data_IF_988253222440
#
_entry.id   IF_988253222440
#
_cell.length_a   1.000
_cell.length_b   1.000
_cell.length_c   1.000
_cell.angle_alpha   90.00
_cell.angle_beta   90.00
_cell.angle_gamma   90.00
#
_symmetry.space_group_name_H-M   'P 1'
#
loop_
_entity.id
_entity.type
_entity.pdbx_description
1 polymer ?
#
# COMPACT_ATOMS: atom_id res chain seq x y z
N UNK A 1 -9.36 2.82 -5.84
CA UNK A 1 -8.18 2.84 -6.47
C UNK A 1 -8.07 1.30 -6.41
N UNK A 2 -7.83 0.45 -7.42
CA UNK A 2 -7.57 -1.14 -7.36
C UNK A 2 -6.27 -1.32 -7.23
N UNK A 3 -6.09 -1.83 -6.01
CA UNK A 3 -4.51 -2.47 -6.24
C UNK A 3 -4.52 -3.96 -5.85
N UNK A 4 -3.33 -4.42 -6.58
CA UNK A 4 -3.36 -6.07 -6.62
C UNK A 4 -1.82 -6.03 -6.37
N UNK A 5 -1.73 -7.19 -4.87
CA UNK A 5 -0.50 -6.98 -4.17
C UNK A 5 0.86 -7.96 -4.98
N UNK A 6 1.75 -7.07 -5.47
CA UNK A 6 2.64 -7.82 -6.63
C UNK A 6 3.91 -8.71 -5.79
N UNK A 7 4.16 -7.85 -4.70
CA UNK A 7 5.14 -8.98 -4.10
C UNK A 7 4.71 -8.22 -2.31
N UNK A 8 5.08 -8.94 -1.38
CA UNK A 8 5.87 -8.32 0.01
C UNK A 8 7.44 -8.63 -0.09
N UNK A 9 7.22 -7.97 0.53
CA UNK A 9 9.26 -7.68 0.78
C UNK A 9 9.37 -8.18 2.20
N UNK A 10 10.77 -9.27 2.76
CA UNK A 10 11.31 -9.52 3.63
C UNK A 10 10.78 -8.34 4.75
N UNK A 11 11.06 -7.53 4.44
CA UNK A 11 10.67 -6.29 5.70
C UNK A 11 9.25 -5.52 5.67
N UNK A 12 8.65 -6.39 5.07
CA UNK A 12 7.03 -6.08 5.00
C UNK A 12 6.60 -4.83 4.09
N UNK A 13 7.57 -4.03 3.14
CA UNK A 13 6.98 -3.43 2.29
C UNK A 13 6.37 -4.27 1.16
N UNK A 14 5.30 -3.37 0.80
CA UNK A 14 4.00 -4.01 -0.34
C UNK A 14 5.14 -3.31 -1.66
N UNK A 15 4.58 -4.22 -2.54
CA UNK A 15 4.54 -3.43 -4.16
C UNK A 15 3.51 -4.11 -4.74
N UNK A 16 3.01 -3.07 -4.97
CA UNK A 16 1.12 -3.08 -5.72
C UNK A 16 1.64 -2.68 -7.13
N UNK A 17 0.37 -3.33 -7.34
CA UNK A 17 -0.18 -3.63 -9.25
C UNK A 17 -1.05 -2.31 -9.06
N UNK A 18 -0.95 -1.17 -9.85
CA UNK A 18 -2.37 -0.55 -10.01
C UNK A 18 -3.10 -0.72 -11.48
N UNK A 19 -4.30 -1.14 -11.21
CA UNK A 19 -5.01 -1.13 -12.51
C UNK A 19 -5.90 -0.17 -13.03
N UNK A 20 -5.99 0.89 -12.40
CA UNK A 20 -6.40 2.36 -11.94
C UNK A 20 -5.26 2.41 -13.09
N UNK A 21 -5.80 3.92 -13.98
CA UNK A 21 -4.58 5.26 -14.94
C UNK A 21 -4.17 5.78 -13.58
N UNK A 22 -4.29 6.26 -12.78
CA UNK A 22 -4.31 7.57 -11.31
C UNK A 22 -3.41 6.86 -10.70
N UNK A 23 -2.21 7.48 -10.85
CA UNK A 23 -1.07 7.14 -10.09
C UNK A 23 -1.16 7.91 -8.61
N UNK A 24 -1.11 7.49 -6.97
CA UNK A 24 -1.06 8.31 -5.93
C UNK A 24 -0.10 8.88 -6.20
N UNK A 25 0.08 9.32 -5.05
CA UNK A 25 1.19 10.41 -4.47
C UNK A 25 2.45 10.02 -3.61
N UNK A 26 3.12 9.94 -3.44
CA UNK A 26 4.20 9.78 -2.43
C UNK A 26 3.39 10.84 -1.17
N UNK A 27 3.72 9.74 -0.26
CA UNK A 27 2.56 9.96 1.22
C UNK A 27 1.26 9.86 1.51
N UNK A 28 0.85 9.62 -0.15
CA UNK A 28 -0.64 9.63 0.54
C UNK A 28 -0.89 8.01 1.20
N UNK A 29 -2.13 8.17 1.75
CA UNK A 29 -3.09 6.68 2.09
C UNK A 29 -3.74 6.06 1.74
N UNK A 30 -3.32 4.65 0.97
CA UNK A 30 -4.04 4.42 0.35
C UNK A 30 -5.06 2.85 1.28
N UNK A 31 -6.10 2.24 0.55
CA UNK A 31 -6.64 1.14 1.32
C UNK A 31 -6.35 0.16 0.08
N UNK A 32 -5.47 -1.18 0.24
CA UNK A 32 -5.52 -2.13 -0.15
C UNK A 32 -5.96 -3.31 0.48
N UNK A 33 -7.04 -4.33 0.15
CA UNK A 33 -7.98 -4.69 1.02
C UNK A 33 -8.97 -4.59 2.09
N UNK A 34 -8.01 -4.54 3.33
CA UNK A 34 -8.65 -4.31 5.07
C UNK A 34 -7.82 -3.75 5.29
N UNK A 35 -6.45 -3.07 4.54
CA UNK A 35 -5.01 -2.58 5.52
C UNK A 35 -5.04 -0.79 4.63
N UNK A 36 -4.91 -0.23 5.21
CA UNK A 36 -4.53 1.17 5.42
C UNK A 36 -2.66 1.24 5.17
N UNK A 37 -2.48 1.37 3.80
CA UNK A 37 -0.82 1.86 3.92
C UNK A 37 -0.45 3.36 3.00
N UNK A 38 0.83 3.50 3.48
CA UNK A 38 1.06 4.90 3.34
C UNK A 38 1.92 4.73 2.12
N UNK A 39 1.70 5.48 1.04
CA UNK A 39 2.78 5.07 -0.48
C UNK A 39 3.80 5.67 0.09
N UNK A 40 4.70 5.03 -0.28
CA UNK A 40 6.70 5.32 -0.07
C UNK A 40 7.30 6.02 -1.57
N UNK A 41 6.97 5.30 -2.51
CA UNK A 41 7.81 5.39 -3.42
C UNK A 41 6.56 5.00 -4.93
N UNK A 42 7.17 5.39 -5.97
CA UNK A 42 6.32 4.96 -7.32
C UNK A 42 7.41 4.36 -8.13
N UNK A 43 7.33 2.81 -8.70
CA UNK A 43 8.92 2.75 -9.35
C UNK A 43 8.24 1.90 -10.74
N UNK A 44 9.16 1.74 -11.84
CA UNK A 44 8.87 0.49 -12.96
C UNK A 44 9.04 1.27 -13.97
N UNK A 45 7.85 0.96 -14.84
CA UNK A 45 7.87 1.89 -16.60
C UNK A 45 6.87 2.94 -16.28
N UNK A 46 6.63 3.75 -17.12
CA UNK A 46 5.51 4.98 -17.17
C UNK A 46 4.43 4.32 -17.15
N UNK A 47 3.92 3.51 -18.34
CA UNK A 47 3.12 2.41 -18.61
C UNK A 47 2.48 1.50 -18.11
N UNK A 48 3.57 0.94 -16.81
CA UNK A 48 2.95 0.02 -16.02
C UNK A 48 4.24 0.27 -15.19
N UNK A 49 3.54 1.05 -13.81
CA UNK A 49 3.87 1.39 -12.51
C UNK A 49 3.95 0.53 -11.27
N UNK A 50 4.78 0.39 -10.36
CA UNK A 50 3.99 0.12 -9.02
C UNK A 50 4.63 0.63 -8.07
N UNK A 51 3.57 1.19 -7.13
CA UNK A 51 3.55 1.29 -5.71
C UNK A 51 3.76 0.84 -4.86
N UNK A 52 4.97 1.14 -3.99
CA UNK A 52 5.52 0.95 -2.99
C UNK A 52 4.84 1.73 -1.71
N UNK A 53 4.29 0.66 -0.97
CA UNK A 53 3.80 1.02 0.01
C UNK A 53 3.81 0.05 1.46
N UNK A 54 4.08 1.01 2.42
CA UNK A 54 3.67 0.15 3.78
C UNK A 54 2.17 0.65 4.92
N UNK A 55 2.26 -0.77 5.35
CA UNK A 55 1.04 -0.41 5.97
C UNK A 55 1.13 0.64 7.46
N UNK A 56 0.21 0.60 7.81
CA UNK A 56 0.78 1.72 9.15
C UNK A 56 -0.29 1.01 10.35
N UNK A 57 -0.13 -0.14 10.42
CA UNK A 57 -0.31 -1.02 11.23
C UNK A 57 -2.18 -0.82 11.63
N UNK A 58 -2.27 -2.40 11.63
CA UNK A 58 -3.49 -2.38 12.10
C UNK A 58 -4.13 -2.00 12.76
N UNK A 59 -5.24 -1.29 13.28
CA UNK A 59 -5.88 -0.51 14.48
C UNK A 59 -5.95 -1.61 15.25
N UNK A 60 -5.05 -1.51 16.50
CA UNK A 60 -5.10 -2.01 17.54
C UNK A 60 -6.51 -1.85 18.02
N UNK A 61 -7.22 -2.62 18.06
CA UNK A 61 -8.54 -2.25 18.93
C UNK A 61 -7.95 -3.02 20.43
N UNK A 62 -7.46 -2.06 21.36
CA UNK A 62 -7.21 -2.55 21.91
C UNK A 62 -8.39 -2.80 22.91
N UNK A 63 -8.89 -4.31 22.85
CA UNK A 63 -9.76 -4.35 24.25
C UNK A 63 -8.74 -4.58 25.47
N UNK A 64 -8.58 -2.98 25.86
CA UNK A 64 -8.32 -3.27 27.38
C UNK A 64 -9.95 -3.77 28.07
N UNK A 65 -10.16 -4.54 28.69
CA UNK A 65 -10.85 -5.04 29.53
C UNK A 65 -9.82 -5.28 30.91
N UNK A 66 -10.24 -3.95 31.50
CA UNK A 66 -9.12 -4.44 32.95
C UNK A 66 -9.77 -3.46 33.92
#
# INVERSE_FOLDING_TARGET
MKFHVYKVTRTGIYVLKLEDKVLPRIGDKIKVDNKIMKVLDIIGPVQEPFVVAKALGETRKSNTTG
#
